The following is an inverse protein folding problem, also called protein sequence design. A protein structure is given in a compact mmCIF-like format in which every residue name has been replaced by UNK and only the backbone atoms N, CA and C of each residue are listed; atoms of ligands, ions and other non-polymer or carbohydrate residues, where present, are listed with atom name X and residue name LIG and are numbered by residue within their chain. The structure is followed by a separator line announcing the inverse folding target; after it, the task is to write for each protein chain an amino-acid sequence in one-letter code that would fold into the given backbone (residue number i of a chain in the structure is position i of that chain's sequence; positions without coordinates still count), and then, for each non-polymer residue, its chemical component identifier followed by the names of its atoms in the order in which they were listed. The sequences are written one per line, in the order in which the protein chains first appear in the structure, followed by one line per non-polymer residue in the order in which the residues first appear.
data_IF_447007658504
#
_entry.id   IF_447007658504
#
_cell.length_a   1.000
_cell.length_b   1.000
_cell.length_c   1.000
_cell.angle_alpha   90.00
_cell.angle_beta   90.00
_cell.angle_gamma   90.00
#
_symmetry.space_group_name_H-M   'P 1'
#
loop_
_entity.id
_entity.type
_entity.pdbx_description
1 polymer ?
#
# COMPACT_ATOMS: atom_id res chain seq x y z
N UNK A 1 -3.49 -10.07 -23.53
CA UNK A 1 -2.89 -9.26 -23.02
C UNK A 1 -2.02 -9.39 -22.03
N UNK A 2 -0.66 -9.22 -21.53
CA UNK A 2 -0.21 -9.40 -20.57
C UNK A 2 -0.89 -8.66 -18.74
N UNK A 3 -1.05 -9.24 -17.54
CA UNK A 3 -1.71 -8.60 -16.42
C UNK A 3 -0.73 -7.02 -16.26
N UNK A 4 0.55 -6.92 -16.10
CA UNK A 4 1.65 -6.10 -16.44
C UNK A 4 0.97 -4.89 -17.09
N UNK A 5 0.56 -5.00 -18.37
CA UNK A 5 0.53 -4.28 -19.42
C UNK A 5 -1.13 -3.67 -19.63
N UNK A 6 -2.35 -4.31 -18.78
CA UNK A 6 -3.17 -3.91 -19.00
C UNK A 6 -3.55 -3.03 -17.48
N UNK A 7 -2.54 -3.33 -16.43
CA UNK A 7 -2.71 -2.54 -15.14
C UNK A 7 -1.63 -1.09 -15.32
N UNK A 8 -0.81 -1.05 -16.46
CA UNK A 8 -0.05 0.12 -17.14
C UNK A 8 -1.16 0.83 -17.43
N UNK A 9 -1.76 0.25 -18.29
CA UNK A 9 -2.85 1.24 -19.54
C UNK A 9 -4.29 1.83 -18.42
N UNK A 10 -4.39 1.31 -17.19
CA UNK A 10 -5.23 1.65 -16.64
C UNK A 10 -4.57 2.48 -15.35
N UNK A 11 -3.80 2.77 -15.09
CA UNK A 11 -3.05 4.02 -14.44
C UNK A 11 -2.82 5.06 -15.30
N UNK A 12 -2.64 4.81 -16.50
CA UNK A 12 -2.06 5.81 -17.67
C UNK A 12 -3.24 6.49 -17.65
N UNK A 13 -4.86 6.07 -18.21
CA UNK A 13 -6.28 6.53 -18.49
C UNK A 13 -6.73 7.33 -16.99
N UNK A 14 -6.29 6.75 -15.95
CA UNK A 14 -6.49 7.36 -14.49
C UNK A 14 -5.79 8.99 -14.67
N UNK A 15 -4.42 8.37 -14.33
CA UNK A 15 -4.08 9.85 -14.32
C UNK A 15 -4.22 11.18 -15.65
N UNK A 16 -4.34 10.58 -16.65
CA UNK A 16 -5.29 11.15 -17.99
C UNK A 16 -6.10 12.36 -17.58
N UNK A 17 -7.49 11.43 -17.16
CA UNK A 17 -8.37 11.80 -16.78
C UNK A 17 -8.35 12.59 -16.05
N UNK A 18 -7.81 12.00 -14.46
CA UNK A 18 -7.67 13.22 -13.21
C UNK A 18 -6.55 13.22 -12.62
N UNK A 19 -5.37 13.74 -13.45
CA UNK A 19 -4.07 13.76 -12.49
C UNK A 19 -3.90 14.40 -11.26
N UNK A 20 -3.49 13.49 -10.08
CA UNK A 20 -3.39 13.77 -8.63
C UNK A 20 -4.51 13.24 -7.86
N UNK A 21 -5.63 12.75 -8.66
CA UNK A 21 -6.51 12.42 -7.52
C UNK A 21 -6.42 11.01 -7.17
N UNK A 22 -7.23 10.62 -6.40
CA UNK A 22 -7.65 8.94 -5.82
C UNK A 22 -7.64 7.78 -6.36
N UNK A 23 -8.17 8.36 -7.60
CA UNK A 23 -8.71 6.92 -8.79
C UNK A 23 -6.99 6.99 -9.34
N UNK A 24 -6.30 8.35 -9.70
CA UNK A 24 -5.09 7.67 -10.10
C UNK A 24 -4.19 7.14 -9.08
N UNK A 25 -4.27 7.27 -7.64
CA UNK A 25 -2.96 6.48 -6.41
C UNK A 25 -4.23 5.31 -6.85
N UNK A 26 -5.52 5.09 -6.50
CA UNK A 26 -5.72 3.61 -6.57
C UNK A 26 -4.88 2.65 -7.86
N UNK A 27 -5.35 2.89 -8.87
CA UNK A 27 -4.62 2.65 -10.17
C UNK A 27 -3.48 2.43 -9.99
N UNK A 28 -2.53 3.54 -9.77
CA UNK A 28 -1.27 2.95 -9.14
C UNK A 28 -0.98 1.76 -8.12
N UNK A 29 -1.57 2.02 -7.27
CA UNK A 29 -1.65 0.79 -6.24
C UNK A 29 -1.74 -0.55 -7.06
N UNK A 30 -2.65 -0.78 -7.87
CA UNK A 30 -3.21 -2.27 -7.99
C UNK A 30 -2.09 -2.24 -9.79
N UNK A 31 -1.50 -1.19 -9.95
CA UNK A 31 -0.76 -1.68 -10.86
C UNK A 31 1.23 -2.10 -9.98
N UNK A 32 1.29 -1.72 -9.19
CA UNK A 32 2.10 -2.10 -7.86
C UNK A 32 2.33 -3.45 -7.36
N UNK A 33 0.88 -3.98 -7.38
CA UNK A 33 0.54 -5.02 -6.73
C UNK A 33 0.68 -6.30 -7.95
N UNK A 34 0.76 -6.30 -9.40
CA UNK A 34 0.61 -6.52 -10.56
C UNK A 34 2.15 -6.21 -10.61
N UNK A 35 2.66 -5.77 -10.67
CA UNK A 35 4.22 -5.67 -10.37
C UNK A 35 5.27 -6.41 -9.89
N UNK A 36 4.66 -6.32 -8.52
CA UNK A 36 5.60 -7.51 -7.27
C UNK A 36 5.50 -8.66 -7.49
N UNK A 37 4.47 -9.16 -8.50
CA UNK A 37 4.71 -10.36 -8.73
C UNK A 37 6.01 -10.97 -9.57
N UNK A 38 6.91 -9.98 -10.02
CA UNK A 38 7.64 -10.11 -11.31
C UNK A 38 8.82 -9.44 -10.66
N UNK A 39 9.93 -10.85 -10.69
CA UNK A 39 11.39 -10.69 -9.97
C UNK A 39 11.97 -9.59 -10.07
N UNK A 40 12.81 -9.11 -8.94
CA UNK A 40 13.46 -7.82 -9.38
C UNK A 40 12.87 -6.75 -9.35
N UNK A 41 11.57 -6.31 -9.54
CA UNK A 41 10.82 -5.58 -9.16
C UNK A 41 10.79 -4.36 -8.39
N UNK A 42 10.58 -4.63 -7.38
CA UNK A 42 10.76 -4.53 -5.73
C UNK A 42 10.88 -2.43 -5.59
N UNK A 43 11.75 -2.17 -6.03
CA UNK A 43 11.89 -0.96 -5.78
C UNK A 43 11.04 -0.52 -6.62
N UNK A 44 10.54 -0.85 -7.49
CA UNK A 44 9.53 -0.06 -8.65
C UNK A 44 8.23 0.08 -7.99
N UNK A 45 7.74 -0.89 -6.75
CA UNK A 45 6.84 -1.37 -6.88
C UNK A 45 6.87 -0.03 -5.27
N UNK A 46 7.94 -0.12 -4.35
CA UNK A 46 8.14 1.47 -3.34
C UNK A 46 7.69 2.39 -3.89
N UNK A 47 8.67 2.72 -5.31
CA UNK A 47 8.54 4.38 -5.68
C UNK A 47 6.69 4.44 -6.13
N UNK A 48 6.21 3.61 -6.81
CA UNK A 48 4.30 3.59 -6.99
C UNK A 48 3.76 3.53 -5.73
N UNK A 49 4.12 2.71 -5.13
CA UNK A 49 3.13 2.62 -3.67
C UNK A 49 3.57 4.10 -2.80
N UNK A 50 4.71 4.83 -2.81
CA UNK A 50 5.06 6.01 -1.87
C UNK A 50 4.78 6.92 -2.73
N UNK A 51 4.54 6.75 -3.85
CA UNK A 51 3.72 8.24 -4.82
C UNK A 51 1.81 8.14 -4.71
N UNK A 52 1.45 7.07 -4.93
CA UNK A 52 0.18 6.62 -4.52
C UNK A 52 -0.19 6.91 -3.27
N UNK A 53 0.39 7.02 -1.90
CA UNK A 53 0.78 7.55 -0.40
C UNK A 53 0.29 9.10 -0.52
N UNK A 54 1.53 9.64 -1.37
CA UNK A 54 1.23 11.20 -1.39
C UNK A 54 -0.01 11.49 -2.35
N UNK A 55 -0.37 10.80 -3.14
CA UNK A 55 -1.73 11.45 -3.72
C UNK A 55 -3.15 11.58 -3.16
N UNK A 56 -3.02 9.74 -2.38
CA UNK A 56 -4.11 9.89 -0.93
C UNK A 56 -3.83 10.82 0.10
N UNK A 57 -2.65 11.30 0.62
CA UNK A 57 -2.11 11.79 1.84
C UNK A 57 -3.18 13.38 1.42
N UNK A 58 -2.44 13.77 -0.14
CA UNK A 58 -3.18 15.00 -0.36
C UNK A 58 -4.65 15.33 -0.15
N UNK A 59 -4.92 14.56 -1.06
CA UNK A 59 -6.74 14.39 -1.61
C UNK A 59 -7.48 14.13 -0.11
N UNK A 60 -7.34 13.55 1.02
CA UNK A 60 -7.90 12.45 1.79
C UNK A 60 -7.57 13.48 3.16
N UNK A 61 -6.35 13.67 3.35
CA UNK A 61 -5.36 13.97 4.40
C UNK A 61 -4.42 12.70 5.24
N UNK A 62 -3.65 12.96 5.70
CA UNK A 62 -2.70 11.71 6.24
C UNK A 62 -3.30 10.82 7.47
N UNK A 63 -4.43 11.20 7.77
CA UNK A 63 -4.93 10.50 9.07
C UNK A 63 -6.01 9.68 8.20
N UNK A 64 -6.62 9.64 7.03
CA UNK A 64 -7.47 9.32 6.36
C UNK A 64 -7.36 8.05 6.54
N UNK A 65 -8.34 6.62 7.04
CA UNK A 65 -7.97 5.11 6.90
C UNK A 65 -8.09 4.97 5.47
N UNK A 66 -8.30 5.28 4.53
CA UNK A 66 -7.83 4.80 3.25
C UNK A 66 -6.46 5.21 2.75
N UNK A 67 -5.75 6.23 3.00
CA UNK A 67 -4.50 6.45 3.27
C UNK A 67 -3.77 4.76 3.33
N UNK A 68 -4.22 4.48 4.75
CA UNK A 68 -3.77 3.44 5.97
C UNK A 68 -4.00 1.72 4.65
N UNK A 69 -5.39 1.75 4.41
CA UNK A 69 -5.61 0.38 3.62
C UNK A 69 -5.28 0.37 2.44
N UNK A 70 -4.98 1.44 1.56
CA UNK A 70 -4.67 1.53 0.01
C UNK A 70 -3.28 2.05 -0.23
N UNK A 71 -2.19 2.53 0.50
CA UNK A 71 -0.84 2.55 0.31
C UNK A 71 -0.03 1.61 1.49
N UNK A 72 -0.34 2.50 2.85
CA UNK A 72 0.60 1.95 3.82
C UNK A 72 0.41 0.22 4.06
N UNK A 73 -0.49 -0.16 4.22
CA UNK A 73 -0.46 -1.86 4.16
C UNK A 73 0.37 -2.31 3.00
N UNK A 74 -0.18 -2.05 1.98
CA UNK A 74 0.57 -2.56 0.21
C UNK A 74 2.30 -2.10 0.79
N UNK A 75 2.88 -0.88 1.09
CA UNK A 75 3.83 -1.28 1.14
C UNK A 75 4.58 -1.95 2.45
N UNK A 76 4.13 -2.06 3.21
CA UNK A 76 4.30 -3.09 4.64
C UNK A 76 4.49 -4.41 3.99
N UNK A 77 3.92 -4.88 2.95
CA UNK A 77 3.59 -6.10 2.61
C UNK A 77 4.84 -6.41 1.34
N UNK A 78 5.08 -5.38 0.99
CA UNK A 78 6.17 -5.23 -0.53
C UNK A 78 7.62 -4.90 0.88
N UNK A 79 7.56 -4.22 2.11
CA UNK A 79 9.00 -4.41 2.89
C UNK A 79 9.09 -6.18 3.41
N UNK A 80 8.18 -6.59 3.84
CA UNK A 80 8.45 -7.80 4.48
C UNK A 80 8.49 -9.01 3.24
N UNK A 81 7.99 -9.13 2.42
CA UNK A 81 7.26 -10.40 2.06
C UNK A 81 7.97 -10.31 0.66
N UNK A 82 8.21 -9.40 -0.17
CA UNK A 82 9.17 -9.03 -1.36
C UNK A 82 10.32 -8.31 -1.31
N UNK A 83 10.88 -7.42 0.13
CA UNK A 83 12.63 -6.88 -0.23
C UNK A 83 12.96 -8.17 1.02
N UNK A 84 12.26 -8.16 1.89
CA UNK A 84 13.02 -9.17 3.23
C UNK A 84 13.31 -7.99 4.08
N UNK A 85 12.75 -6.80 3.82
CA UNK A 85 12.95 -5.90 5.16
C UNK A 85 11.50 -6.04 6.14
N UNK A 86 12.06 -6.81 6.82
CA UNK A 86 10.70 -6.94 8.19
C UNK A 86 10.65 -5.77 9.41
N UNK A 87 11.81 -5.24 9.45
CA UNK A 87 11.91 -4.21 10.34
C UNK A 87 10.78 -2.80 9.96
N UNK A 88 11.43 -2.56 8.74
CA UNK A 88 10.40 -1.43 7.90
C UNK A 88 9.19 -2.05 7.53
N UNK A 89 8.69 -3.30 7.90
CA UNK A 89 7.37 -3.58 7.46
C UNK A 89 6.70 -3.75 8.81
N UNK A 90 7.16 -3.72 9.95
CA UNK A 90 6.77 -4.03 11.34
C UNK A 90 6.65 -2.49 11.45
N UNK A 91 7.13 -1.18 10.95
CA UNK A 91 7.13 -0.04 11.45
C UNK A 91 5.82 0.83 10.82
N UNK A 92 5.62 -0.38 9.71
CA UNK A 92 4.93 0.16 8.51
C UNK A 92 3.49 -0.28 8.80
N UNK A 93 3.49 -1.54 9.46
CA UNK A 93 2.21 -2.40 9.64
C UNK A 93 1.53 -1.80 11.33
N UNK A 94 2.88 -1.29 12.07
CA UNK A 94 2.24 -0.57 13.38
C UNK A 94 0.95 0.86 13.26
N UNK A 95 2.26 1.42 12.19
CA UNK A 95 1.37 2.91 12.20
C UNK A 95 0.04 2.86 11.35
N UNK A 96 -0.05 1.58 10.82
CA UNK A 96 -1.54 1.17 10.11
C UNK A 96 -2.37 0.96 11.05
N UNK A 97 -2.35 -0.06 11.70
CA UNK A 97 -2.71 -0.60 13.04
C UNK A 97 -3.40 0.67 13.33
N UNK A 98 -2.34 1.36 14.31
CA UNK A 98 -2.88 2.47 15.27
C UNK A 98 -3.92 3.06 14.79
N UNK A 99 -3.87 3.11 13.47
CA UNK A 99 -4.72 4.43 12.08
C UNK A 99 -6.03 3.79 12.22
N UNK A 100 -5.72 2.91 11.67
CA UNK A 100 -7.25 2.15 11.47
C UNK A 100 -8.02 1.78 12.77
N UNK A 101 -7.22 1.22 13.85
CA UNK A 101 -7.80 1.19 14.82
C UNK A 101 -8.71 1.94 15.73
N UNK A 102 -7.95 3.46 15.11
CA UNK A 102 -8.85 5.11 15.85
C UNK A 102 -9.68 5.18 14.95
N UNK A 103 -9.44 5.00 13.46
CA UNK A 103 -10.71 5.82 12.30
C UNK A 103 -11.82 4.92 12.53
N UNK A 104 -11.78 3.45 12.86
CA UNK A 104 -12.96 2.28 12.38
C UNK A 104 -13.29 1.49 13.65
N UNK A 105 -12.45 1.32 14.56
CA UNK A 105 -12.72 0.80 15.57
C UNK A 105 -11.49 -0.89 15.80
N UNK A 106 -11.55 -1.38 16.53
CA UNK A 106 -10.69 -3.23 17.09
C UNK A 106 -11.24 -3.66 16.09
N UNK A 107 -12.88 -3.52 15.84
CA UNK A 107 -14.10 -5.19 15.63
C UNK A 107 -13.66 -4.54 14.34
N UNK A 108 -13.09 -4.03 13.69
CA UNK A 108 -13.12 -3.53 11.86
C UNK A 108 -12.25 -4.49 10.90
N UNK A 109 -12.81 -5.19 9.63
CA UNK A 109 -11.69 -5.75 9.41
C UNK A 109 -10.22 -5.52 8.86
N UNK A 110 -10.37 -4.30 8.27
CA UNK A 110 -8.89 -3.66 7.87
C UNK A 110 -8.23 -3.36 9.44
N UNK A 111 -8.74 -2.84 10.91
CA UNK A 111 -7.96 -2.60 11.55
C UNK A 111 -7.24 -4.37 12.32
N UNK A 112 -8.71 -5.46 12.55
CA UNK A 112 -8.15 -6.82 12.18
C UNK A 112 -6.70 -7.45 11.46
N UNK A 113 -6.74 -6.91 10.09
CA UNK A 113 -5.82 -7.46 9.40
C UNK A 113 -4.51 -6.40 9.43
N UNK A 114 -3.93 -5.20 9.76
CA UNK A 114 -2.97 -4.22 10.05
C UNK A 114 -2.81 -5.09 11.23
N UNK A 115 -3.60 -5.07 12.32
CA UNK A 115 -2.65 -5.69 13.28
C UNK A 115 -2.39 -7.18 13.12
N UNK A 116 -3.16 -8.41 12.73
CA UNK A 116 -2.10 -9.24 12.78
C UNK A 116 -0.99 -9.12 11.44
N UNK A 117 -0.85 -8.45 10.88
CA UNK A 117 0.36 -8.27 9.70
C UNK A 117 1.76 -7.75 10.63
N UNK A 118 1.16 -6.62 11.86
CA UNK A 118 1.69 -6.26 12.53
C UNK A 118 2.40 -6.99 13.32
N UNK A 119 1.49 -8.21 13.88
CA UNK A 119 2.23 -9.17 14.67
C UNK A 119 3.47 -10.30 14.40
N UNK A 120 2.38 -10.34 12.67
CA UNK A 120 3.56 -11.14 11.94
C UNK A 120 4.69 -11.02 11.63
N UNK A 121 4.97 -9.26 11.24
CA UNK A 121 6.17 -8.86 10.99
C UNK A 121 7.18 -9.03 12.55
N UNK A 122 6.30 -8.49 13.95
CA UNK A 122 7.11 -8.73 14.54
C UNK A 122 7.56 -10.11 15.04
N UNK A 123 7.43 -11.17 14.71
CA UNK A 123 8.15 -12.72 14.87
C UNK A 123 9.24 -12.87 13.94
N UNK A 124 9.09 -12.27 12.63
CA UNK A 124 9.87 -12.90 11.39
C UNK A 124 10.61 -11.37 11.32
N UNK A 125 10.99 -10.56 11.79
CA UNK A 125 12.40 -9.55 12.67
C UNK A 125 13.14 -9.91 13.58
N UNK A 126 12.58 -11.17 14.40
CA UNK A 126 13.23 -12.35 15.30
C UNK A 126 14.44 -13.30 14.71
#
# INVERSE_FOLDING_TARGET
LNELHMYGEVWSEAREANPNSVQEALALVNFAGAVSGHHGRGLECETMLLHAQTLLEEQLGVGHPDVAVHATMPLGKLYGDTLGRWAEAYDVFGKAAEQLEAALGKSHSSAIEAKREFEAAKVKML
#
